data_IF_384041773640
#
_entry.id   IF_384041773640
#
_cell.length_a   1.000
_cell.length_b   1.000
_cell.length_c   1.000
_cell.angle_alpha   90.00
_cell.angle_beta   90.00
_cell.angle_gamma   90.00
#
_symmetry.space_group_name_H-M   'P 1'
#
loop_
_entity.id
_entity.type
_entity.pdbx_description
1 polymer ?
#
# COMPACT_ATOMS: atom_id res chain seq x y z
N UNK A 1 9.04 7.80 6.45
CA UNK A 1 9.34 7.69 5.03
C UNK A 1 8.03 8.26 4.09
N UNK A 2 8.25 8.64 3.39
CA UNK A 2 7.30 9.20 2.18
C UNK A 2 6.91 8.52 0.79
N UNK A 3 5.72 7.89 0.60
CA UNK A 3 5.40 7.18 -0.20
C UNK A 3 4.20 8.23 -1.43
N UNK A 4 4.43 8.38 -2.88
CA UNK A 4 3.76 9.15 -3.50
C UNK A 4 2.17 7.64 -3.65
N UNK A 5 1.05 8.24 -3.79
CA UNK A 5 -0.26 7.17 -4.12
C UNK A 5 -0.74 7.73 -4.66
N UNK A 6 -1.89 7.49 -5.59
CA UNK A 6 -2.81 8.11 -6.47
C UNK A 6 -4.35 8.31 -5.76
N UNK A 7 -4.31 7.37 -4.79
CA UNK A 7 -5.94 7.62 -4.22
C UNK A 7 -5.72 8.39 -2.81
N UNK A 8 -4.72 8.54 -2.20
CA UNK A 8 -4.34 8.77 -0.98
C UNK A 8 -3.70 10.17 -0.56
N UNK A 9 -2.51 10.72 -2.36
CA UNK A 9 -2.12 11.45 -2.14
C UNK A 9 -0.49 11.14 -1.87
N UNK A 10 0.08 11.88 -0.62
CA UNK A 10 1.15 11.35 0.44
C UNK A 10 0.78 10.98 1.35
N UNK A 11 1.60 9.91 1.60
CA UNK A 11 1.72 8.75 2.86
C UNK A 11 2.27 9.16 3.20
N UNK A 12 2.58 9.39 4.61
CA UNK A 12 3.88 9.54 5.84
C UNK A 12 3.27 9.04 6.72
N UNK A 13 4.35 7.91 6.92
CA UNK A 13 4.34 7.15 8.38
C UNK A 13 5.36 7.85 9.24
N UNK A 14 5.12 8.10 10.48
CA UNK A 14 6.45 8.70 11.60
C UNK A 14 6.34 7.56 13.02
N UNK A 15 7.04 7.77 14.01
CA UNK A 15 7.75 7.52 15.39
C UNK A 15 7.34 6.05 14.67
N UNK A 16 6.76 4.91 15.69
CA UNK A 16 6.79 3.69 15.71
C UNK A 16 6.19 2.62 14.51
N UNK A 17 4.81 3.85 14.53
CA UNK A 17 4.34 3.42 12.67
C UNK A 17 5.18 2.96 11.51
N UNK A 18 6.48 4.26 11.56
CA UNK A 18 7.42 4.34 10.49
C UNK A 18 8.33 3.25 10.53
N UNK A 19 8.55 3.03 11.93
CA UNK A 19 9.73 1.70 11.82
C UNK A 19 9.10 0.17 11.62
N UNK A 20 7.95 -0.12 11.84
CA UNK A 20 7.32 -0.94 11.98
C UNK A 20 6.68 -1.21 10.24
N UNK A 21 6.27 -0.53 9.78
CA UNK A 21 5.93 -0.13 8.03
C UNK A 21 6.95 -0.61 7.23
N UNK A 22 8.36 -0.04 7.72
CA UNK A 22 9.55 -0.62 7.38
C UNK A 22 10.27 -1.50 7.00
N UNK A 23 10.04 -1.93 8.49
CA UNK A 23 10.64 -3.27 8.51
C UNK A 23 9.50 -4.79 7.80
N UNK A 24 8.32 -4.62 7.60
CA UNK A 24 7.38 -5.07 6.82
C UNK A 24 7.91 -4.88 5.38
N UNK A 25 8.11 -3.63 5.22
CA UNK A 25 8.20 -3.34 3.41
C UNK A 25 9.35 -3.88 3.13
N UNK A 26 10.43 -3.89 3.91
CA UNK A 26 11.75 -4.44 3.37
C UNK A 26 11.78 -6.21 3.48
N UNK A 27 10.56 -6.67 3.91
CA UNK A 27 10.47 -7.99 3.75
C UNK A 27 10.40 -8.83 2.28
N UNK A 28 10.81 -9.81 2.15
CA UNK A 28 10.39 -10.92 0.58
C UNK A 28 8.90 -11.09 0.37
N UNK A 29 8.66 -11.27 1.39
CA UNK A 29 6.99 -11.34 1.64
C UNK A 29 6.01 -10.36 1.06
N UNK A 30 5.86 -8.87 1.79
CA UNK A 30 5.79 -8.11 1.50
C UNK A 30 5.86 -7.06 -0.27
N UNK A 31 7.32 -7.52 -0.39
CA UNK A 31 7.84 -6.86 -1.45
C UNK A 31 6.96 -8.12 -2.55
N UNK A 32 7.17 -9.16 -2.95
CA UNK A 32 6.04 -10.27 -3.61
C UNK A 32 4.81 -9.65 -3.80
N UNK A 33 4.10 -8.85 -3.19
CA UNK A 33 2.95 -8.15 -3.43
C UNK A 33 2.71 -7.40 -4.91
N UNK A 34 4.07 -6.49 -5.00
CA UNK A 34 4.28 -6.27 -6.19
C UNK A 34 3.56 -6.67 -7.34
N UNK A 35 3.57 -7.91 -7.38
CA UNK A 35 3.58 -8.86 -8.54
C UNK A 35 2.12 -9.54 -9.20
N UNK A 36 1.26 -9.17 -7.54
CA UNK A 36 0.13 -9.63 -7.70
C UNK A 36 -1.06 -8.53 -8.03
N UNK A 37 -1.70 -8.97 -9.01
CA UNK A 37 -2.65 -7.55 -9.19
C UNK A 37 -3.83 -7.62 -7.90
N UNK A 38 -4.44 -6.14 -7.26
CA UNK A 38 -5.23 -6.67 -6.50
C UNK A 38 -6.82 -7.42 -7.03
N UNK A 39 -7.13 -7.01 -8.25
CA UNK A 39 -8.61 -7.78 -8.76
C UNK A 39 -8.31 -8.42 -9.95
N UNK A 40 -7.58 -8.91 -9.95
CA UNK A 40 -6.69 -10.73 -10.44
C UNK A 40 -7.14 -10.04 -12.19
N UNK A 41 -8.03 -10.77 -13.09
CA UNK A 41 -8.29 -10.76 -14.29
C UNK A 41 -9.58 -9.70 -14.19
N UNK A 42 -9.39 -8.48 -13.59
CA UNK A 42 -10.14 -8.06 -13.85
C UNK A 42 -9.51 -6.41 -15.04
N UNK A 43 -8.16 -6.47 -15.12
CA UNK A 43 -7.88 -5.76 -16.12
C UNK A 43 -7.82 -5.71 -17.52
N UNK A 44 -8.66 -7.38 -17.71
CA UNK A 44 -8.68 -7.59 -19.28
C UNK A 44 -10.18 -6.82 -19.75
N UNK A 45 -11.27 -6.32 -18.64
CA UNK A 45 -12.12 -5.67 -19.18
C UNK A 45 -11.78 -3.39 -18.95
N UNK A 46 -11.48 -4.05 -17.57
CA UNK A 46 -10.87 -2.45 -17.20
C UNK A 46 -9.30 -2.30 -17.39
N UNK A 47 -9.05 -1.73 -18.23
CA UNK A 47 -7.22 -1.34 -18.47
C UNK A 47 -6.63 -0.83 -17.50
N UNK A 48 -7.48 0.15 -17.01
CA UNK A 48 -6.61 0.83 -15.88
C UNK A 48 -6.86 -0.04 -13.91
N UNK A 49 -7.17 -1.13 -13.77
CA UNK A 49 -7.26 -2.05 -12.86
C UNK A 49 -5.76 -3.14 -12.21
N UNK A 50 -5.00 -2.38 -12.98
CA UNK A 50 -3.22 -2.78 -12.59
C UNK A 50 -3.06 -2.52 -11.24
N UNK A 51 -3.16 -1.87 -10.25
CA UNK A 51 -3.03 -1.61 -8.81
C UNK A 51 -2.78 -3.21 -8.53
N UNK A 52 -1.87 -3.77 -7.65
CA UNK A 52 -1.14 -4.17 -7.05
C UNK A 52 -1.55 -4.40 -5.38
N UNK A 53 -1.66 -5.54 -4.95
CA UNK A 53 -1.87 -5.75 -3.91
C UNK A 53 -0.75 -5.02 -2.88
N UNK A 54 0.38 -4.61 -3.20
CA UNK A 54 1.05 -3.52 -2.19
C UNK A 54 0.77 -2.40 -2.52
N UNK A 55 -0.27 -2.08 -3.47
CA UNK A 55 -0.20 -0.48 -2.89
C UNK A 55 -1.34 -0.60 -2.16
N UNK A 56 -2.47 -1.29 -2.49
CA UNK A 56 -3.34 -1.73 -1.94
C UNK A 56 -3.32 -1.81 -0.18
N UNK A 57 -2.33 -2.71 0.20
CA UNK A 57 -1.68 -2.76 1.37
C UNK A 57 -1.23 -1.47 2.54
N UNK A 58 -0.43 -0.68 1.14
CA UNK A 58 0.11 0.25 2.14
C UNK A 58 -1.03 1.47 1.95
N UNK A 59 -1.97 1.49 1.34
CA UNK A 59 -3.01 2.39 1.09
C UNK A 59 -4.28 2.57 2.66
N UNK A 60 -4.25 0.68 2.82
CA UNK A 60 -4.89 0.11 4.24
C UNK A 60 -3.97 1.02 5.58
N UNK A 61 -2.63 0.60 5.57
CA UNK A 61 -1.71 1.10 6.73
C UNK A 61 -2.27 2.49 7.14
N UNK A 62 -2.15 3.72 6.01
CA UNK A 62 -2.58 4.69 6.10
C UNK A 62 -3.94 5.04 6.60
N UNK A 63 -4.70 3.90 5.84
CA UNK A 63 -6.69 4.66 6.54
C UNK A 63 -6.20 4.24 7.88
N UNK A 64 -5.73 3.39 8.29
CA UNK A 64 -5.48 2.51 9.32
C UNK A 64 -4.86 3.95 10.91
N UNK A 65 -4.09 4.34 9.98
CA UNK A 65 -2.98 5.54 10.91
C UNK A 65 -4.12 6.73 11.52
N UNK A 66 -4.92 6.84 10.02
CA UNK A 66 -5.91 7.79 10.16
C UNK A 66 -7.12 7.61 11.13
N UNK A 67 -7.53 6.62 11.31
CA UNK A 67 -8.47 6.36 11.93
C UNK A 67 -8.03 6.13 13.05
N UNK A 68 -6.61 5.84 13.80
CA UNK A 68 -6.22 6.14 14.95
C UNK A 68 -6.07 7.20 15.57
N UNK A 69 -5.89 8.81 14.43
CA UNK A 69 -5.74 9.69 15.12
C UNK A 69 -7.06 10.53 15.09
N UNK A 70 -7.83 10.04 14.69
CA UNK A 70 -9.47 10.41 15.16
C UNK A 70 -9.83 9.76 16.64
#
# INVERSE_FOLDING_TARGET
MILRDPVHGLIAFEGMAERVIRSLLDTREVQRLRRVRQLGLASLVFPGAEHTRFSHAVGTAHVMQALLHR
#
